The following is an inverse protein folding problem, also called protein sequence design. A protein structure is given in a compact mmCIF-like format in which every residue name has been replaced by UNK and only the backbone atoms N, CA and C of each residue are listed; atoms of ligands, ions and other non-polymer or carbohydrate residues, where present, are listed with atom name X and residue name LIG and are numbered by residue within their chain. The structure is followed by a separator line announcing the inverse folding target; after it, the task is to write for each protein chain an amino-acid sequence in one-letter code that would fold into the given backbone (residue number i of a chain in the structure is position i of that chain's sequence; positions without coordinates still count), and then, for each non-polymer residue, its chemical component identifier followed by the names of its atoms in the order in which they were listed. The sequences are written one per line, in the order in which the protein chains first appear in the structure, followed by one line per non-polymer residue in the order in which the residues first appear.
data_IF_994490060553
#
_entry.id   IF_994490060553
#
_cell.length_a   1.000
_cell.length_b   1.000
_cell.length_c   1.000
_cell.angle_alpha   90.00
_cell.angle_beta   90.00
_cell.angle_gamma   90.00
#
_symmetry.space_group_name_H-M   'P 1'
#
loop_
_entity.id
_entity.type
_entity.pdbx_description
1 polymer ?
#
# COMPACT_ATOMS: atom_id res chain seq x y z
N UNK A 1 -16.14 -1.85 9.69
CA UNK A 1 -16.15 -3.22 10.29
C UNK A 1 -14.54 -2.99 10.04
N UNK A 2 -13.96 -3.47 11.50
CA UNK A 2 -12.19 -3.63 11.50
C UNK A 2 -11.72 -4.77 10.77
N UNK A 3 -11.13 -4.97 10.13
CA UNK A 3 -10.37 -6.01 9.82
C UNK A 3 -8.80 -6.45 10.52
N UNK A 4 -8.71 -7.40 11.03
CA UNK A 4 -7.53 -7.96 11.36
C UNK A 4 -6.76 -8.60 10.21
N UNK A 5 -5.60 -8.61 9.95
CA UNK A 5 -5.50 -10.15 9.06
C UNK A 5 -4.11 -9.93 9.65
N UNK A 6 -3.77 -11.17 10.18
CA UNK A 6 -2.41 -12.29 10.56
C UNK A 6 -1.89 -12.61 8.92
N UNK A 7 -0.80 -12.05 8.74
CA UNK A 7 -0.37 -12.36 7.71
C UNK A 7 1.23 -13.16 8.08
N UNK A 8 0.80 -14.53 7.47
CA UNK A 8 1.37 -15.69 7.79
C UNK A 8 2.91 -16.36 7.04
N UNK A 9 2.72 -15.09 5.85
CA UNK A 9 4.20 -15.70 4.96
C UNK A 9 4.51 -14.18 4.50
N UNK A 10 5.58 -13.86 4.13
CA UNK A 10 6.57 -13.26 3.95
C UNK A 10 5.79 -12.25 2.00
N UNK A 11 5.46 -11.03 2.28
CA UNK A 11 5.26 -10.72 0.93
C UNK A 11 6.61 -9.89 0.43
N UNK A 12 6.98 -10.34 -0.37
CA UNK A 12 8.24 -10.06 -1.32
C UNK A 12 8.07 -9.28 -2.19
N UNK A 13 8.91 -8.73 -2.82
CA UNK A 13 8.76 -7.81 -3.69
C UNK A 13 10.40 -7.31 -4.61
N UNK A 14 10.37 -7.77 -5.73
CA UNK A 14 11.88 -7.85 -6.41
C UNK A 14 12.26 -6.73 -7.51
N UNK A 15 11.49 -5.78 -7.48
CA UNK A 15 11.96 -4.55 -8.37
C UNK A 15 11.14 -2.96 -7.73
N UNK A 16 11.95 -2.59 -8.25
CA UNK A 16 11.44 -0.94 -7.90
C UNK A 16 10.62 -0.31 -9.30
N UNK A 17 9.39 0.67 -8.92
CA UNK A 17 8.68 0.60 -9.84
C UNK A 17 9.06 2.15 -10.30
N UNK A 18 9.29 2.03 -12.20
CA UNK A 18 9.97 3.28 -12.56
C UNK A 18 9.24 4.76 -12.18
N UNK A 19 9.76 5.75 -12.60
CA UNK A 19 9.21 6.62 -13.15
C UNK A 19 8.16 7.51 -12.04
N UNK A 20 7.99 7.01 -10.51
CA UNK A 20 7.49 7.41 -9.51
C UNK A 20 7.81 8.87 -9.26
N UNK A 21 6.89 9.55 -8.48
CA UNK A 21 6.85 11.30 -8.82
C UNK A 21 7.93 11.57 -7.73
N UNK A 22 8.25 12.69 -7.63
CA UNK A 22 9.67 13.08 -6.64
C UNK A 22 8.46 14.37 -5.49
N UNK A 23 7.31 14.23 -5.43
CA UNK A 23 6.49 14.86 -4.43
C UNK A 23 6.64 13.82 -3.33
N UNK A 24 6.16 14.36 -2.03
CA UNK A 24 5.36 13.61 -1.02
C UNK A 24 4.36 13.59 -1.08
N UNK A 25 3.26 13.54 -1.96
CA UNK A 25 1.61 13.49 -2.39
C UNK A 25 1.62 11.87 -2.32
N UNK A 26 0.78 10.78 -1.66
CA UNK A 26 0.57 9.77 -1.72
C UNK A 26 -0.10 9.17 -2.90
N UNK A 27 -1.23 10.66 -2.97
CA UNK A 27 -2.32 10.56 -4.15
C UNK A 27 -1.35 10.47 -5.70
N UNK A 28 -0.37 11.22 -5.67
CA UNK A 28 0.20 11.30 -7.15
C UNK A 28 1.01 9.99 -7.27
N UNK A 29 1.74 9.16 -6.29
CA UNK A 29 2.06 8.15 -6.28
C UNK A 29 1.32 6.92 -6.50
N UNK A 30 -0.01 7.15 -6.38
CA UNK A 30 -1.23 5.85 -6.37
C UNK A 30 -1.41 6.10 -7.91
N UNK A 31 -1.28 7.48 -8.56
CA UNK A 31 -2.04 7.49 -9.70
C UNK A 31 -0.87 6.83 -10.87
N UNK A 32 0.34 7.20 -10.73
CA UNK A 32 1.23 6.80 -11.10
C UNK A 32 1.62 5.40 -11.28
N UNK A 33 1.74 4.55 -9.46
CA UNK A 33 1.05 3.45 -9.71
C UNK A 33 0.33 2.53 -10.73
N UNK A 34 -0.70 3.13 -10.64
CA UNK A 34 -1.95 2.76 -11.55
C UNK A 34 -1.56 2.79 -13.32
N UNK A 35 -0.57 4.32 -13.89
CA UNK A 35 -0.22 3.60 -15.02
C UNK A 35 1.14 2.94 -15.20
N UNK A 36 1.52 2.78 -14.16
CA UNK A 36 2.75 1.52 -14.37
C UNK A 36 2.19 0.25 -14.30
N UNK A 37 0.90 0.01 -13.50
CA UNK A 37 0.40 -1.46 -13.89
C UNK A 37 -0.79 -1.50 -15.10
N UNK A 38 -1.04 -0.41 -15.96
CA UNK A 38 -1.67 -0.52 -16.80
C UNK A 38 -0.61 -1.28 -18.42
N UNK A 39 0.62 -1.28 -17.80
CA UNK A 39 1.76 -1.80 -18.90
C UNK A 39 1.99 -3.05 -18.18
N UNK A 40 1.67 -3.31 -17.41
CA UNK A 40 2.38 -4.90 -16.55
C UNK A 40 1.11 -5.68 -17.08
N UNK A 41 1.77 -7.22 -16.72
CA UNK A 41 1.15 -8.48 -17.44
C UNK A 41 -0.02 -8.64 -15.73
N UNK A 42 -0.55 -9.43 -15.90
CA UNK A 42 -1.90 -9.83 -14.84
C UNK A 42 -1.03 -10.74 -13.88
N UNK A 43 -1.27 -10.54 -12.72
CA UNK A 43 -0.65 -11.06 -11.44
C UNK A 43 0.65 -10.24 -11.13
N UNK A 44 0.93 -9.27 -11.64
CA UNK A 44 1.84 -8.26 -11.21
C UNK A 44 1.81 -7.96 -9.63
N UNK A 45 1.87 -7.96 -8.42
CA UNK A 45 1.82 -7.58 -7.38
C UNK A 45 2.71 -6.25 -6.84
N UNK A 46 2.51 -5.16 -6.35
CA UNK A 46 2.96 -3.84 -6.02
C UNK A 46 2.65 -3.14 -5.20
N UNK A 47 3.50 -2.66 -4.16
CA UNK A 47 3.42 -1.56 -3.38
C UNK A 47 3.35 -0.16 -3.38
N UNK A 48 3.12 0.54 -2.90
CA UNK A 48 3.09 2.11 -2.17
C UNK A 48 3.77 1.55 -0.93
N UNK A 49 5.39 1.94 -0.06
CA UNK A 49 5.87 2.20 1.18
C UNK A 49 5.41 3.34 1.46
N UNK A 50 4.79 3.22 2.40
CA UNK A 50 4.41 4.78 3.10
C UNK A 50 4.54 5.37 4.54
N UNK A 51 5.25 6.34 4.92
CA UNK A 51 5.13 6.94 6.52
C UNK A 51 4.10 7.31 6.57
N UNK A 52 3.13 6.93 7.52
CA UNK A 52 2.03 7.62 8.23
C UNK A 52 1.99 7.98 9.55
N UNK A 53 1.87 9.68 9.84
CA UNK A 53 2.07 10.04 11.10
C UNK A 53 0.80 10.36 11.49
N UNK A 54 0.44 10.55 12.90
CA UNK A 54 -0.44 11.44 13.41
C UNK A 54 0.13 12.38 14.16
N UNK A 55 -0.66 13.34 13.55
CA UNK A 55 0.23 15.02 13.99
C UNK A 55 -1.00 15.43 15.23
N UNK A 56 -1.24 17.02 15.82
CA UNK A 56 -1.41 17.61 16.91
C UNK A 56 -3.37 17.50 16.87
N UNK A 57 -3.59 17.63 14.92
CA UNK A 57 -5.13 17.51 14.79
C UNK A 57 -5.53 16.92 13.01
N UNK A 58 -4.20 16.77 12.56
CA UNK A 58 -4.20 16.02 11.20
C UNK A 58 -3.21 14.29 10.89
N UNK A 59 -3.87 13.54 10.42
CA UNK A 59 -2.88 12.15 10.09
C UNK A 59 -2.60 12.86 8.66
N UNK A 60 -1.17 12.54 8.48
CA UNK A 60 -0.55 12.56 7.29
C UNK A 60 0.13 11.19 6.55
N UNK A 61 0.35 11.02 5.20
CA UNK A 61 0.75 9.76 4.89
C UNK A 61 1.62 10.69 3.01
N UNK A 62 3.22 9.73 3.71
CA UNK A 62 4.72 10.29 3.03
C UNK A 62 4.73 8.96 2.33
N UNK A 63 4.85 9.07 0.93
CA UNK A 63 5.14 7.71 0.20
C UNK A 63 6.71 7.86 -0.54
N UNK A 64 7.47 6.80 -0.25
CA UNK A 64 8.64 6.66 0.39
C UNK A 64 9.12 6.06 -0.71
N UNK A 65 8.48 5.04 -1.35
CA UNK A 65 9.41 4.51 -2.39
C UNK A 65 7.57 3.32 -3.30
N UNK A 66 7.88 3.01 -4.07
CA UNK A 66 7.23 1.66 -5.15
C UNK A 66 7.95 0.86 -5.39
N UNK A 67 7.32 -0.36 -5.17
CA UNK A 67 8.29 -1.66 -5.53
C UNK A 67 6.82 -2.40 -6.25
N UNK A 68 7.23 -3.52 -7.13
CA UNK A 68 6.98 -4.72 -7.53
C UNK A 68 7.32 -6.50 -7.51
N UNK A 69 6.72 -7.00 -8.24
CA UNK A 69 6.96 -8.43 -8.12
C UNK A 69 6.12 -9.27 -9.41
N UNK A 70 6.94 -9.80 -10.50
CA UNK A 70 6.24 -10.23 -11.28
C UNK A 70 5.71 -11.99 -10.86
N UNK A 71 4.47 -12.49 -11.06
CA UNK A 71 4.71 -13.72 -10.79
C UNK A 71 5.47 -14.84 -10.84
N UNK A 72 6.54 -14.76 -12.52
CA UNK A 72 7.80 -15.86 -12.44
C UNK A 72 8.75 -15.14 -12.41
N UNK A 73 8.87 -13.81 -11.75
CA UNK A 73 10.49 -13.64 -11.00
C UNK A 73 10.78 -14.34 -10.34
N UNK A 74 11.96 -14.51 -10.40
CA UNK A 74 13.04 -15.98 -9.37
C UNK A 74 14.14 -14.56 -9.08
N UNK A 75 13.96 -13.06 -8.83
CA UNK A 75 14.62 -12.29 -8.19
C UNK A 75 15.29 -12.57 -6.89
N UNK A 76 15.78 -12.05 -6.27
CA UNK A 76 16.23 -11.98 -5.03
C UNK A 76 15.06 -10.84 -4.15
N UNK A 77 14.18 -10.62 -3.34
CA UNK A 77 13.65 -9.78 -2.48
C UNK A 77 14.30 -8.41 -2.13
N UNK A 78 14.15 -7.22 -2.63
CA UNK A 78 14.68 -6.49 -2.53
C UNK A 78 13.67 -5.61 -0.91
N UNK A 79 12.81 -5.91 -0.82
CA UNK A 79 11.59 -5.21 0.47
C UNK A 79 10.34 -6.12 0.81
N UNK A 80 10.22 -6.60 1.55
CA UNK A 80 9.09 -7.06 1.88
C UNK A 80 8.03 -6.69 2.85
N UNK A 81 6.87 -7.32 3.23
CA UNK A 81 5.75 -7.19 4.19
C UNK A 81 5.95 -8.15 4.79
N UNK A 82 6.38 -8.38 6.01
CA UNK A 82 6.66 -9.23 6.83
C UNK A 82 6.00 -9.93 7.55
N UNK A 83 5.83 -11.49 8.13
CA UNK A 83 4.77 -11.94 8.61
C UNK A 83 4.17 -11.03 9.93
N UNK A 84 2.89 -11.16 10.64
CA UNK A 84 2.69 -10.67 11.40
C UNK A 84 1.04 -10.03 11.39
N UNK A 85 0.51 -9.19 12.38
CA UNK A 85 -0.68 -8.52 12.92
C UNK A 85 -0.80 -7.41 12.20
N UNK A 86 -1.61 -7.08 10.85
CA UNK A 86 -2.08 -5.64 10.38
C UNK A 86 -3.63 -5.49 9.93
N UNK A 87 -3.23 -4.32 10.85
CA UNK A 87 -4.97 -3.59 10.70
C UNK A 87 -5.24 -3.65 8.69
N UNK A 88 -6.34 -4.10 8.41
CA UNK A 88 -6.46 -4.32 7.09
C UNK A 88 -7.57 -3.68 6.35
N UNK A 89 -7.63 -3.52 5.28
CA UNK A 89 -8.66 -3.22 4.62
C UNK A 89 -8.43 -3.38 2.88
N UNK A 90 -9.10 -4.31 2.29
CA UNK A 90 -9.48 -4.31 0.92
C UNK A 90 -10.40 -3.69 0.22
N UNK A 91 -10.56 -2.24 -0.35
CA UNK A 91 -11.59 -1.62 -1.02
C UNK A 91 -12.38 -2.34 -1.94
N UNK A 92 -13.69 -2.03 -1.86
CA UNK A 92 -14.56 -2.88 -3.04
C UNK A 92 -14.62 -2.07 -4.51
N UNK A 93 -13.48 -1.42 -4.62
CA UNK A 93 -13.18 -1.04 -6.26
C UNK A 93 -12.14 -0.56 -6.01
N UNK A 94 -11.60 -0.54 -7.51
CA UNK A 94 -10.48 0.36 -7.72
C UNK A 94 -10.57 2.19 -7.77
N UNK A 95 -10.00 3.04 -6.78
CA UNK A 95 -9.98 4.26 -7.10
C UNK A 95 -9.55 4.36 -8.21
N UNK A 96 -10.21 5.17 -9.20
CA UNK A 96 -9.90 5.62 -10.36
C UNK A 96 -8.72 6.83 -10.42
N UNK A 97 -8.63 7.71 -9.76
CA UNK A 97 -7.66 8.44 -9.74
C UNK A 97 -7.42 9.21 -7.92
N UNK A 98 -6.14 9.82 -7.97
CA UNK A 98 -5.88 10.51 -6.70
C UNK A 98 -7.07 10.78 -5.91
N UNK A 99 -8.20 11.52 -6.50
CA UNK A 99 -8.97 12.52 -5.84
C UNK A 99 -10.45 11.65 -5.27
N UNK A 100 -10.48 10.16 -5.76
CA UNK A 100 -11.12 9.42 -5.18
C UNK A 100 -10.54 8.14 -3.86
N UNK A 101 -9.42 7.79 -4.63
CA UNK A 101 -8.50 7.62 -3.45
C UNK A 101 -8.09 8.14 -2.18
N UNK A 102 -7.31 9.27 -2.08
CA UNK A 102 -6.95 9.86 -1.03
C UNK A 102 -8.06 9.74 0.62
N UNK A 103 -9.17 10.15 0.01
CA UNK A 103 -10.48 10.57 1.20
C UNK A 103 -10.33 8.85 1.73
N UNK A 104 -10.43 7.74 1.13
CA UNK A 104 -10.16 6.54 1.57
C UNK A 104 -9.14 6.13 2.51
N UNK A 105 -7.80 6.84 1.81
CA UNK A 105 -6.58 6.39 2.68
C UNK A 105 -6.68 7.14 3.89
N UNK A 106 -6.63 8.59 4.01
CA UNK A 106 -7.11 9.27 4.69
C UNK A 106 -7.91 8.87 6.25
N UNK A 107 -9.12 7.90 5.51
CA UNK A 107 -9.87 7.32 6.26
C UNK A 107 -9.42 6.21 7.24
N UNK A 108 -9.31 5.05 6.01
CA UNK A 108 -8.38 3.98 6.90
C UNK A 108 -7.38 4.51 7.94
N UNK A 109 -6.59 5.53 7.67
CA UNK A 109 -5.09 6.19 8.81
C UNK A 109 -6.01 6.57 9.82
N UNK A 110 -6.78 7.44 9.22
CA UNK A 110 -7.49 8.29 11.01
C UNK A 110 -8.13 6.95 11.86
N UNK A 111 -8.37 5.67 11.68
CA UNK A 111 -9.64 4.87 12.03
C UNK A 111 -8.56 3.73 12.67
N UNK A 112 -7.55 3.72 11.97
CA UNK A 112 -6.28 2.37 12.21
C UNK A 112 -4.93 2.81 13.21
N UNK A 113 -4.48 4.08 12.59
CA UNK A 113 -2.99 4.50 13.66
C UNK A 113 -3.71 4.56 14.67
N UNK A 114 -3.08 3.74 15.70
CA UNK A 114 -3.41 4.29 17.27
C UNK A 114 -2.14 4.56 18.00
N UNK A 115 -0.53 5.40 17.11
CA UNK A 115 0.86 5.17 17.23
C UNK A 115 0.81 6.33 16.70
N UNK A 116 1.89 7.49 16.85
CA UNK A 116 2.45 8.65 16.38
C UNK A 116 2.96 8.82 14.91
N UNK A 117 3.50 7.35 14.50
CA UNK A 117 3.43 7.31 13.40
C UNK A 117 3.95 5.19 12.66
N UNK A 118 3.37 5.10 11.94
CA UNK A 118 3.65 3.67 11.24
C UNK A 118 3.87 3.70 9.79
N UNK A 119 4.52 2.69 9.41
CA UNK A 119 4.66 1.95 8.03
C UNK A 119 3.27 1.72 7.75
N UNK A 120 2.84 2.58 6.43
CA UNK A 120 1.75 2.02 5.81
C UNK A 120 1.99 1.28 4.73
N UNK A 121 1.37 0.11 4.41
CA UNK A 121 1.50 -0.68 2.72
C UNK A 121 0.09 -0.04 2.20
N UNK A 122 0.42 0.24 1.07
CA UNK A 122 -0.63 0.29 0.06
C UNK A 122 -0.34 -0.84 -1.01
N UNK A 123 -0.88 -2.14 -1.27
CA UNK A 123 -0.86 -3.01 -1.98
C UNK A 123 -2.22 -2.42 -3.12
N UNK A 124 -0.93 -2.74 -4.14
CA UNK A 124 -2.24 -3.07 -5.57
C UNK A 124 -1.92 -4.22 -6.36
N UNK A 125 -2.62 -5.36 -6.33
CA UNK A 125 -2.54 -6.00 -7.42
C UNK A 125 -3.63 -6.33 -8.42
N UNK A 126 -3.06 -6.54 -10.08
CA UNK A 126 -3.75 -6.69 -11.30
C UNK A 126 -4.34 -8.18 -11.28
N UNK A 127 -5.53 -8.21 -10.69
CA UNK A 127 -5.90 -9.06 -11.04
C UNK A 127 -6.27 -9.53 -11.86
N UNK A 128 -6.63 -8.73 -12.62
CA UNK A 128 -7.09 -8.79 -14.17
C UNK A 128 -6.64 -7.66 -15.29
N UNK A 129 -6.90 -7.82 -16.27
CA UNK A 129 -6.36 -6.99 -17.31
C UNK A 129 -6.70 -5.65 -17.38
N UNK A 130 -8.00 -5.43 -16.81
CA UNK A 130 -8.40 -4.02 -16.03
C UNK A 130 -8.77 -3.63 -14.96
N UNK A 131 -8.71 -4.83 -13.92
CA UNK A 131 -8.83 -4.90 -12.64
C UNK A 131 -7.96 -4.84 -11.48
N UNK A 132 -7.83 -3.95 -10.73
CA UNK A 132 -6.20 -3.66 -10.05
C UNK A 132 -7.10 -4.08 -8.35
N UNK A 133 -7.05 -4.93 -7.64
CA UNK A 133 -7.43 -4.53 -6.06
C UNK A 133 -6.46 -4.01 -5.73
N UNK A 134 -7.09 -3.17 -4.62
CA UNK A 134 -6.44 -2.11 -3.60
C UNK A 134 -6.73 -2.29 -2.29
N UNK A 135 -5.29 -2.53 -1.24
CA UNK A 135 -5.46 -2.98 -0.02
C UNK A 135 -4.60 -2.12 0.29
N UNK A 136 -4.72 -1.72 1.90
CA UNK A 136 -3.92 -1.11 2.56
C UNK A 136 -4.06 -2.04 4.32
N UNK A 137 -2.72 -2.06 4.33
CA UNK A 137 -1.96 -2.74 5.76
C UNK A 137 -0.89 -2.09 6.19
N UNK A 138 -1.86 -1.86 7.66
CA UNK A 138 -1.08 -0.95 8.45
C UNK A 138 -0.51 -1.99 9.65
N UNK A 139 0.78 -2.29 10.01
CA UNK A 139 1.07 -3.14 10.93
C UNK A 139 0.31 -2.74 12.20
N UNK A 140 -0.18 -4.07 13.18
CA UNK A 140 -0.88 -3.53 14.08
C UNK A 140 0.43 -3.45 15.29
N UNK A 141 0.55 -3.10 15.85
CA UNK A 141 1.54 -2.68 17.22
C UNK A 141 0.34 -2.47 18.12
N UNK A 142 0.15 -3.70 19.21
CA UNK A 142 -1.11 -4.22 20.15
C UNK A 142 -0.63 -3.03 21.20
N UNK A 143 -1.07 -2.87 21.96
CA UNK A 143 -1.34 -1.82 22.73
C UNK A 143 0.06 -3.28 23.95
N UNK A 144 1.10 -2.08 23.94
CA UNK A 144 1.78 -2.65 25.40
C UNK A 144 0.67 -2.27 26.56
N UNK A 145 0.48 -3.52 27.15
CA UNK A 145 -0.32 -3.43 28.33
C UNK A 145 0.69 -3.27 29.52
#
# INVERSE_FOLDING_TARGET
MIRHLHLHQEMNYTSIATSMPMNDLVGDFYEAMLLFLEQEEVGTDSIIVCDAYQGDELYTVHPKSGYYHKRNSVDPPLISIIPGEYSFEQLLFTPSNKGEFLPLCMKFISKELQQKSSTLYIRLYKEKRFEIVVQFLLPFKGKEL
#
